data_IF_092112882297
#
_entry.id   IF_092112882297
#
_cell.length_a   1.000
_cell.length_b   1.000
_cell.length_c   1.000
_cell.angle_alpha   90.00
_cell.angle_beta   90.00
_cell.angle_gamma   90.00
#
_symmetry.space_group_name_H-M   'P 1'
#
loop_
_entity.id
_entity.type
_entity.pdbx_description
1 polymer ?
#
# COMPACT_ATOMS: atom_id res chain seq x y z
N UNK A 1 10.14 41.79 30.33
CA UNK A 1 10.30 42.06 28.79
C UNK A 1 10.16 40.58 28.27
N UNK A 2 11.44 39.47 28.81
CA UNK A 2 11.85 38.55 28.31
C UNK A 2 10.26 37.81 27.68
N UNK A 3 9.82 37.53 28.97
CA UNK A 3 8.25 36.81 28.80
C UNK A 3 7.28 36.89 27.79
N UNK A 4 7.27 38.08 27.76
CA UNK A 4 6.38 39.06 26.39
C UNK A 4 7.14 38.43 24.83
N UNK A 5 8.56 38.85 25.02
CA UNK A 5 9.21 37.76 23.52
C UNK A 5 9.04 36.37 23.24
N UNK A 6 8.94 35.54 24.71
CA UNK A 6 8.70 34.03 24.27
C UNK A 6 6.85 34.17 23.68
N UNK A 7 6.21 34.95 24.27
CA UNK A 7 4.70 34.85 24.02
C UNK A 7 4.79 35.10 22.20
N UNK A 8 5.26 36.34 22.00
CA UNK A 8 5.09 36.50 20.65
C UNK A 8 6.07 35.77 19.24
N UNK A 9 7.13 35.30 20.14
CA UNK A 9 7.49 33.97 19.83
C UNK A 9 6.73 32.48 19.30
N UNK A 10 5.85 32.05 20.90
CA UNK A 10 4.64 31.08 20.59
C UNK A 10 3.90 31.46 19.41
N UNK A 11 3.05 32.49 19.39
CA UNK A 11 2.52 32.84 18.88
C UNK A 11 2.62 33.16 17.60
N UNK A 12 4.08 33.28 17.07
CA UNK A 12 4.09 33.12 15.41
C UNK A 12 4.36 31.80 15.14
N UNK A 13 5.22 30.78 15.75
CA UNK A 13 5.01 29.46 15.74
C UNK A 13 3.86 28.79 15.15
N UNK A 14 2.53 28.77 16.18
CA UNK A 14 1.46 28.31 15.88
C UNK A 14 0.62 29.31 14.78
N UNK A 15 0.88 29.89 14.33
CA UNK A 15 0.72 30.87 13.11
C UNK A 15 1.02 29.96 11.95
N UNK A 16 2.48 29.77 11.93
CA UNK A 16 3.07 28.99 11.05
C UNK A 16 2.88 27.79 10.91
N UNK A 17 2.42 26.73 11.93
CA UNK A 17 2.10 25.76 12.10
C UNK A 17 0.93 25.08 11.47
N UNK A 18 0.02 26.13 11.52
CA UNK A 18 -1.76 26.51 11.41
C UNK A 18 -1.45 26.57 9.61
N UNK A 19 -0.36 27.55 9.22
CA UNK A 19 -0.40 27.62 7.62
C UNK A 19 0.30 26.30 6.97
N UNK A 20 1.10 25.85 7.43
CA UNK A 20 1.89 24.35 7.45
C UNK A 20 0.94 23.40 6.93
N UNK A 21 -0.32 23.37 8.02
CA UNK A 21 -0.67 22.05 8.07
C UNK A 21 -2.10 22.46 7.06
N UNK A 22 -2.88 23.87 6.61
CA UNK A 22 -3.39 24.26 5.70
C UNK A 22 -3.18 24.25 4.57
N UNK A 23 -1.58 23.93 4.06
CA UNK A 23 -0.21 24.19 2.88
C UNK A 23 -0.89 22.65 2.80
N UNK A 24 -0.40 21.58 3.93
CA UNK A 24 -0.71 20.49 3.48
C UNK A 24 -2.11 19.37 3.05
N UNK A 25 -2.68 20.42 3.63
CA UNK A 25 -4.30 19.84 3.20
C UNK A 25 -4.53 20.28 2.12
N UNK A 26 -4.23 21.37 1.78
CA UNK A 26 -4.33 21.99 -0.18
C UNK A 26 -3.93 20.95 -0.96
N UNK A 27 -2.33 20.36 -0.82
CA UNK A 27 -1.98 19.70 -1.79
C UNK A 27 -2.61 18.67 -1.51
N UNK A 28 -3.01 17.66 -0.99
CA UNK A 28 -3.64 16.19 -0.40
C UNK A 28 -5.00 16.68 -1.19
N UNK A 29 -5.50 17.06 -1.26
CA UNK A 29 -6.63 17.80 -2.43
C UNK A 29 -6.77 18.07 -3.58
N UNK A 30 -5.00 18.40 -4.41
CA UNK A 30 -4.46 18.79 -5.55
C UNK A 30 -4.76 17.28 -5.90
N UNK A 31 -3.95 16.74 -5.20
CA UNK A 31 -3.37 15.37 -5.70
C UNK A 31 -4.24 14.23 -5.77
N UNK A 32 -5.26 14.39 -5.28
CA UNK A 32 -6.77 13.63 -4.94
C UNK A 32 -7.64 13.60 -6.42
N UNK A 33 -7.40 15.35 -6.58
CA UNK A 33 -8.31 15.87 -8.06
C UNK A 33 -7.35 15.62 -9.28
N UNK A 34 -6.34 15.79 -9.58
CA UNK A 34 -5.03 14.83 -10.30
C UNK A 34 -5.45 13.71 -10.94
N UNK A 35 -6.13 12.50 -9.34
CA UNK A 35 -5.98 11.45 -9.90
C UNK A 35 -7.44 11.36 -10.48
N UNK A 36 -8.67 11.91 -9.70
CA UNK A 36 -9.97 11.50 -10.44
C UNK A 36 -9.90 12.41 -11.73
N UNK A 37 -9.24 13.60 -12.36
CA UNK A 37 -8.92 14.05 -13.63
C UNK A 37 -8.17 12.88 -14.86
N UNK A 38 -7.10 12.42 -14.49
CA UNK A 38 -6.62 11.29 -15.10
C UNK A 38 -7.06 10.06 -15.55
N UNK A 39 -8.18 9.70 -14.59
CA UNK A 39 -8.65 8.23 -14.24
C UNK A 39 -8.10 7.04 -13.67
N UNK A 40 -6.80 7.08 -13.53
CA UNK A 40 -5.68 5.96 -13.76
C UNK A 40 -5.08 6.35 -11.99
N UNK A 41 -5.85 5.66 -11.30
CA UNK A 41 -4.98 5.13 -9.77
C UNK A 41 -3.89 4.64 -10.19
N UNK A 42 -2.99 4.82 -8.37
CA UNK A 42 -1.74 4.09 -8.46
C UNK A 42 -2.08 2.48 -8.19
N UNK A 43 -3.79 2.15 -7.65
CA UNK A 43 -4.09 0.69 -7.81
C UNK A 43 -4.27 0.27 -9.41
N UNK A 44 -5.00 0.97 -10.12
CA UNK A 44 -4.68 0.50 -11.61
C UNK A 44 -3.41 0.56 -12.03
N UNK A 45 -2.52 0.89 -11.66
CA UNK A 45 -0.81 1.17 -12.23
C UNK A 45 -0.62 -0.73 -11.61
N UNK A 46 -0.65 -0.72 -10.84
CA UNK A 46 0.12 -2.15 -9.53
C UNK A 46 -0.95 -3.14 -10.23
N UNK A 47 -2.77 -3.42 -10.70
CA UNK A 47 -3.05 -4.11 -11.12
C UNK A 47 -2.81 -4.81 -13.13
N UNK A 48 -2.05 -3.96 -13.52
CA UNK A 48 -1.46 -3.63 -14.94
C UNK A 48 0.10 -4.23 -14.74
N UNK A 49 0.84 -3.51 -13.33
CA UNK A 49 2.36 -4.24 -13.86
C UNK A 49 2.28 -5.60 -12.85
N UNK A 50 1.91 -5.97 -11.80
CA UNK A 50 1.84 -7.04 -10.72
C UNK A 50 1.92 -8.27 -11.70
N UNK A 51 0.90 -8.86 -11.65
CA UNK A 51 1.36 -10.14 -13.07
C UNK A 51 2.07 -10.32 -13.52
N UNK A 52 3.01 -9.35 -14.51
CA UNK A 52 4.31 -9.83 -15.30
C UNK A 52 5.17 -9.32 -14.66
N UNK A 53 5.10 -8.68 -13.36
CA UNK A 53 6.65 -8.47 -12.45
C UNK A 53 6.70 -10.12 -11.26
N UNK A 54 5.32 -10.56 -11.15
CA UNK A 54 5.37 -11.78 -10.74
C UNK A 54 5.94 -13.06 -11.15
N UNK A 55 5.33 -12.97 -12.75
CA UNK A 55 5.53 -14.76 -13.74
C UNK A 55 7.04 -14.27 -13.72
N UNK A 56 7.41 -13.08 -13.62
CA UNK A 56 8.96 -12.69 -14.06
C UNK A 56 10.15 -13.58 -12.69
N UNK A 57 9.86 -12.56 -11.65
CA UNK A 57 11.30 -12.99 -10.87
C UNK A 57 10.39 -13.57 -9.41
N UNK A 58 9.23 -14.30 -9.84
CA UNK A 58 8.77 -15.21 -8.78
C UNK A 58 7.69 -16.63 -8.93
N UNK A 59 8.02 -16.80 -10.41
CA UNK A 59 7.07 -17.86 -11.15
C UNK A 59 5.61 -17.69 -10.22
N UNK A 60 5.03 -17.03 -10.31
CA UNK A 60 3.70 -16.91 -10.28
C UNK A 60 2.78 -16.35 -11.67
N UNK A 61 2.16 -17.48 -11.91
CA UNK A 61 1.25 -17.20 -12.93
C UNK A 61 -0.02 -16.72 -12.50
N UNK A 62 -0.94 -15.41 -12.94
CA UNK A 62 -1.27 -14.79 -12.03
C UNK A 62 -2.22 -14.27 -13.12
N UNK A 63 -3.44 -14.28 -13.95
CA UNK A 63 -3.88 -13.98 -14.96
C UNK A 63 -4.36 -12.54 -15.03
N UNK A 64 -5.26 -12.06 -14.04
CA UNK A 64 -5.66 -10.65 -13.64
C UNK A 64 -6.00 -10.34 -12.36
N UNK A 65 -5.75 -9.04 -11.90
CA UNK A 65 -5.62 -8.77 -10.61
C UNK A 65 -6.64 -8.01 -10.61
N UNK A 66 -7.63 -7.81 -9.20
CA UNK A 66 -9.24 -7.08 -9.09
C UNK A 66 -9.08 -6.67 -8.23
N UNK A 67 -9.59 -5.48 -7.76
CA UNK A 67 -10.42 -5.14 -6.29
C UNK A 67 -11.56 -5.94 -5.99
N UNK A 68 -11.03 -6.25 -4.08
CA UNK A 68 -12.22 -7.27 -4.15
C UNK A 68 -12.34 -7.38 -2.21
N UNK A 69 -13.94 -7.44 -2.23
CA UNK A 69 -13.93 -7.47 -0.89
C UNK A 69 -14.25 -8.83 -0.33
N UNK A 70 -13.55 -9.00 0.94
CA UNK A 70 -13.99 -10.34 1.49
C UNK A 70 -14.88 -9.79 2.93
N UNK A 71 -15.81 -10.93 3.68
CA UNK A 71 -15.96 -10.57 4.96
C UNK A 71 -15.93 -11.98 5.63
N UNK A 72 -15.17 -11.43 6.92
CA UNK A 72 -14.13 -12.28 8.15
C UNK A 72 -15.10 -11.86 9.43
N UNK A 73 -15.06 -12.90 9.86
CA UNK A 73 -15.82 -12.72 10.84
C UNK A 73 -17.33 -11.75 11.38
N UNK A 74 -17.56 -11.26 9.92
CA UNK A 74 -18.42 -10.18 10.48
C UNK A 74 -18.51 -8.44 9.97
N UNK A 75 -16.91 -8.83 9.39
CA UNK A 75 -15.91 -7.26 9.03
C UNK A 75 -15.62 -7.38 7.59
N UNK A 76 -15.91 -6.52 7.01
CA UNK A 76 -15.57 -6.51 5.35
C UNK A 76 -14.48 -5.76 5.63
N UNK A 77 -13.21 -6.64 4.93
CA UNK A 77 -12.39 -6.31 4.49
C UNK A 77 -11.86 -6.05 2.62
N UNK A 78 -11.47 -4.93 2.20
CA UNK A 78 -10.98 -4.33 1.12
C UNK A 78 -9.50 -4.75 0.70
N UNK A 79 -9.16 -5.34 -0.12
CA UNK A 79 -8.53 -5.69 -1.16
C UNK A 79 -8.01 -4.68 -2.14
N UNK A 80 -6.97 -4.57 -2.33
CA UNK A 80 -6.68 -3.54 -3.51
C UNK A 80 -6.53 -3.99 -5.01
N UNK A 81 -5.87 -5.26 -4.99
CA UNK A 81 -5.72 -6.08 -5.43
C UNK A 81 -5.60 -7.56 -5.15
N UNK A 82 -6.72 -8.37 -5.54
CA UNK A 82 -6.39 -9.90 -5.51
C UNK A 82 -6.56 -10.39 -6.57
N UNK A 83 -6.24 -11.39 -6.78
CA UNK A 83 -6.21 -12.63 -8.13
C UNK A 83 -5.45 -13.97 -7.49
N UNK A 84 -6.37 -14.96 -8.14
CA UNK A 84 -6.23 -16.74 -7.82
C UNK A 84 -5.17 -17.00 -9.49
N UNK A 85 -3.92 -17.71 -8.90
CA UNK A 85 -2.98 -18.44 -9.80
C UNK A 85 -2.33 -19.54 -9.53
N UNK A 86 -1.33 -20.16 -10.22
CA UNK A 86 -0.76 -20.70 -9.90
C UNK A 86 0.86 -20.44 -10.04
N UNK A 87 1.10 -21.70 -8.69
CA UNK A 87 3.03 -21.73 -8.72
C UNK A 87 3.35 -22.43 -8.84
N UNK A 88 4.63 -23.38 -9.78
CA UNK A 88 4.71 -24.26 -9.67
C UNK A 88 3.83 -25.39 -10.03
N UNK A 89 2.73 -25.27 -11.09
CA UNK A 89 1.25 -25.62 -10.85
C UNK A 89 0.44 -25.86 -9.63
N UNK A 90 0.86 -25.17 -8.39
CA UNK A 90 -0.08 -25.05 -7.24
C UNK A 90 -0.89 -24.19 -7.11
N UNK A 91 -2.11 -24.07 -6.49
CA UNK A 91 -2.84 -22.75 -6.40
C UNK A 91 -2.08 -22.02 -5.20
N UNK A 92 -2.35 -20.92 -5.88
CA UNK A 92 -1.71 -19.63 -4.94
C UNK A 92 -2.48 -18.28 -4.92
N UNK A 93 -2.69 -17.61 -3.97
CA UNK A 93 -3.57 -16.35 -4.01
C UNK A 93 -3.13 -15.21 -3.46
N UNK A 94 -3.04 -13.93 -4.69
CA UNK A 94 -2.46 -13.06 -4.49
C UNK A 94 -3.08 -11.94 -3.69
N UNK A 95 -2.78 -11.31 -2.56
CA UNK A 95 -3.42 -10.85 -1.76
C UNK A 95 -2.66 -8.90 -1.34
N UNK A 96 -2.90 -7.98 -2.52
CA UNK A 96 -1.97 -6.97 -2.56
C UNK A 96 -2.54 -5.75 -1.94
N UNK A 97 -2.24 -5.33 -1.38
CA UNK A 97 -2.16 -3.38 -0.90
C UNK A 97 -0.84 -2.40 -1.73
N UNK A 98 -2.02 -0.95 -1.92
CA UNK A 98 -1.26 0.26 -2.79
C UNK A 98 -0.74 0.93 -1.70
N UNK A 99 0.14 1.69 -1.71
CA UNK A 99 0.49 2.64 -0.98
C UNK A 99 1.64 3.01 -1.46
N UNK A 100 1.78 4.74 -1.21
CA UNK A 100 2.22 5.71 -1.86
C UNK A 100 4.01 5.76 -1.28
N UNK A 101 3.90 5.52 -0.10
CA UNK A 101 5.46 5.34 0.29
C UNK A 101 4.80 3.93 1.53
N UNK A 102 5.75 2.87 1.23
CA UNK A 102 5.57 1.41 1.99
C UNK A 102 6.93 1.08 3.12
N UNK A 103 6.14 1.29 4.48
CA UNK A 103 6.96 0.98 5.37
C UNK A 103 6.79 -0.60 5.92
N UNK A 104 7.66 -0.69 6.77
CA UNK A 104 7.60 -1.90 7.23
C UNK A 104 6.18 -1.95 8.47
N UNK A 105 5.33 -1.27 9.12
CA UNK A 105 3.82 -1.12 9.67
C UNK A 105 2.98 -1.66 8.35
N UNK A 106 3.49 -1.67 6.96
CA UNK A 106 2.08 -1.75 6.17
C UNK A 106 2.33 -3.32 5.98
N UNK A 107 3.57 -3.45 5.46
CA UNK A 107 4.00 -5.02 4.94
C UNK A 107 3.46 -5.98 6.25
N UNK A 108 3.94 -5.50 7.83
CA UNK A 108 2.75 -6.49 8.54
C UNK A 108 1.68 -6.92 8.67
N UNK A 109 1.11 -5.44 8.31
CA UNK A 109 -0.43 -5.30 8.28
C UNK A 109 -0.46 -6.27 7.00
N UNK A 110 -0.61 -6.24 5.55
CA UNK A 110 -0.70 -7.06 4.29
C UNK A 110 -0.49 -8.24 4.95
N UNK A 111 0.92 -8.96 5.52
CA UNK A 111 0.68 -9.78 5.93
C UNK A 111 -0.04 -10.90 7.12
N UNK A 112 -0.98 -9.83 7.78
CA UNK A 112 -1.83 -10.19 9.34
C UNK A 112 -3.68 -10.46 7.95
N UNK A 113 -3.60 -9.29 7.29
CA UNK A 113 -4.50 -9.22 6.43
C UNK A 113 -4.70 -10.63 6.22
N UNK A 114 -3.51 -11.19 5.05
CA UNK A 114 -3.43 -11.93 4.08
C UNK A 114 -3.81 -13.18 4.90
N UNK A 115 -3.51 -13.46 6.48
CA UNK A 115 -3.71 -14.59 7.13
C UNK A 115 -4.71 -15.05 7.54
N UNK A 116 -5.38 -13.55 7.88
CA UNK A 116 -7.13 -13.70 7.91
C UNK A 116 -8.07 -14.67 6.89
N UNK A 117 -7.78 -14.51 5.81
CA UNK A 117 -8.13 -14.60 4.54
C UNK A 117 -7.90 -15.79 4.19
N UNK A 118 -7.15 -16.80 4.63
CA UNK A 118 -6.22 -17.65 4.37
C UNK A 118 -7.84 -19.12 4.21
N UNK A 119 -8.43 -19.44 4.99
CA UNK A 119 -9.99 -20.29 5.40
C UNK A 119 -10.50 -19.75 3.77
N UNK A 120 -10.37 -18.64 3.40
CA UNK A 120 -11.27 -18.09 2.19
C UNK A 120 -10.98 -18.34 0.60
N UNK A 121 -9.18 -18.54 0.93
CA UNK A 121 -8.72 -19.15 -0.22
C UNK A 121 -8.71 -20.33 -0.73
N UNK A 122 -8.29 -20.57 -2.16
CA UNK A 122 -7.69 -21.48 -2.99
C UNK A 122 -6.88 -22.51 -2.59
N UNK A 123 -5.89 -21.91 -2.22
CA UNK A 123 -4.26 -22.06 -1.61
C UNK A 123 -3.60 -21.36 -0.74
N UNK A 124 -2.32 -20.95 -0.84
CA UNK A 124 -1.80 -20.13 0.31
C UNK A 124 -1.71 -18.58 0.18
N UNK A 125 -1.67 -17.70 0.84
CA UNK A 125 -1.56 -16.61 0.38
C UNK A 125 -0.45 -16.07 0.03
N UNK A 126 -0.44 -14.74 -0.89
CA UNK A 126 0.85 -14.65 -1.26
C UNK A 126 1.32 -12.95 -0.83
N UNK A 127 1.20 -12.31 0.03
CA UNK A 127 1.02 -10.98 0.37
C UNK A 127 1.79 -10.18 -0.55
N UNK A 128 1.32 -8.84 -1.42
CA UNK A 128 2.22 -8.12 -2.06
C UNK A 128 1.98 -7.07 -1.94
N UNK A 129 2.75 -5.73 -1.96
CA UNK A 129 2.62 -4.38 -1.72
C UNK A 129 3.55 -3.71 -2.66
N UNK A 130 2.22 -2.68 -3.16
CA UNK A 130 2.99 -2.32 -4.44
C UNK A 130 2.78 -0.61 -3.80
N UNK A 131 4.50 0.12 -4.66
CA UNK A 131 3.94 1.59 -4.29
C UNK A 131 5.75 2.22 -5.17
N UNK A 132 5.35 3.23 -4.97
CA UNK A 132 6.27 4.82 -5.48
C UNK A 132 7.74 4.34 -5.06
N UNK A 133 7.42 4.19 -3.41
CA UNK A 133 8.72 4.73 -2.56
C UNK A 133 8.48 3.58 -1.43
N UNK A 134 9.89 2.76 -1.28
CA UNK A 134 10.65 1.80 -0.49
C UNK A 134 10.95 1.93 1.07
N UNK A 135 10.61 2.59 2.29
CA UNK A 135 11.28 2.68 3.46
C UNK A 135 12.03 1.41 3.38
N UNK A 136 13.45 1.63 4.37
CA UNK A 136 14.43 0.21 4.41
C UNK A 136 13.34 -0.34 5.17
N UNK A 137 13.07 -0.07 5.89
CA UNK A 137 12.01 -0.86 7.13
C UNK A 137 10.97 -1.61 6.73
N UNK A 138 10.44 -1.49 5.38
CA UNK A 138 10.09 -2.41 4.65
C UNK A 138 10.50 -3.42 4.03
N UNK A 139 11.86 -2.89 3.37
CA UNK A 139 12.31 -4.23 2.82
C UNK A 139 13.35 -5.32 4.49
N UNK A 140 13.32 -4.87 5.27
CA UNK A 140 13.49 -5.63 6.63
C UNK A 140 12.38 -6.43 6.65
N UNK A 141 11.23 -6.00 6.69
CA UNK A 141 9.86 -6.80 6.98
C UNK A 141 9.33 -7.34 5.93
N UNK A 142 9.74 -7.27 4.61
CA UNK A 142 9.41 -8.27 4.07
C UNK A 142 10.63 -9.99 3.41
N UNK A 143 11.65 -9.26 4.09
CA UNK A 143 12.69 -10.53 4.01
C UNK A 143 11.95 -11.58 4.97
N UNK A 144 11.91 -10.87 6.30
CA UNK A 144 11.31 -11.42 7.75
C UNK A 144 10.31 -12.68 7.78
N UNK A 145 9.43 -11.83 6.78
CA UNK A 145 7.47 -12.05 6.43
C UNK A 145 7.43 -13.32 5.31
N UNK A 146 8.07 -12.94 4.25
CA UNK A 146 7.83 -13.42 3.03
C UNK A 146 7.19 -12.76 1.87
N UNK A 147 6.93 -11.82 2.35
CA UNK A 147 5.59 -10.48 1.36
C UNK A 147 6.75 -10.10 0.27
N UNK A 148 6.02 -9.94 -0.46
CA UNK A 148 6.53 -9.39 -1.62
C UNK A 148 6.47 -7.65 -2.12
N UNK A 149 7.27 -7.27 -2.00
CA UNK A 149 7.56 -5.68 -2.12
C UNK A 149 7.84 -4.95 -3.84
N UNK A 150 7.27 -4.72 -3.74
CA UNK A 150 6.95 -3.92 -5.81
C UNK A 150 6.96 -1.94 -6.02
N UNK A 151 8.18 -2.08 -6.41
CA UNK A 151 7.88 -0.45 -6.58
C UNK A 151 7.98 -0.48 -8.62
N UNK A 152 6.81 0.83 -8.80
CA UNK A 152 6.73 1.31 -9.97
C UNK A 152 8.30 1.65 -10.81
N UNK A 153 9.26 1.66 -10.08
CA UNK A 153 10.37 1.87 -10.52
C UNK A 153 11.40 0.35 -10.76
N UNK A 154 11.04 -0.47 -10.36
CA UNK A 154 11.09 -2.15 -10.55
C UNK A 154 12.52 -2.29 -9.73
N UNK A 155 12.85 -1.70 -8.85
CA UNK A 155 13.64 -1.48 -7.60
C UNK A 155 13.53 -2.21 -6.30
#
# INVERSE_FOLDING_TARGET
>A
EAHLRAEERLARLEEAQIRTENALQSSAAQVGRLSDVVGYSLEDLAREVTPAYLARHFGVDVPTLDRRFFTVDGEEIEIDFYGEGLRDGKPVAVVGEVRSCIYGRDVEAAVQIARRLIPLLPGPALPVLFGFVVHPSAREAAERTGAIVITSMGR
#
